data_IF_633063401323
#
_entry.id   IF_633063401323
#
_cell.length_a   1.000
_cell.length_b   1.000
_cell.length_c   1.000
_cell.angle_alpha   90.00
_cell.angle_beta   90.00
_cell.angle_gamma   90.00
#
_symmetry.space_group_name_H-M   'P 1'
#
loop_
_entity.id
_entity.type
_entity.pdbx_description
1 polymer ?
#
# COMPACT_ATOMS: atom_id res chain seq x y z
N UNK A 1 5.33 17.58 -1.30
CA UNK A 1 5.38 16.53 -1.99
C UNK A 1 4.16 16.17 -2.06
N UNK A 2 3.15 16.02 -3.04
CA UNK A 2 1.99 15.33 -3.41
C UNK A 2 1.95 13.48 -2.99
N UNK A 3 1.23 12.47 -2.60
CA UNK A 3 1.73 11.57 -2.95
C UNK A 3 -0.16 10.91 -2.99
N UNK A 4 -0.03 10.34 -3.98
CA UNK A 4 -1.60 9.82 -5.00
C UNK A 4 -1.31 8.09 -4.64
N UNK A 5 -2.38 7.72 -3.63
CA UNK A 5 -2.36 6.31 -3.26
C UNK A 5 -3.54 5.64 -4.06
N UNK A 6 -3.03 4.44 -4.70
CA UNK A 6 -4.21 3.80 -5.74
C UNK A 6 -3.83 2.49 -5.72
N UNK A 7 -4.80 2.13 -5.08
CA UNK A 7 -5.69 1.02 -4.66
C UNK A 7 -5.73 0.04 -6.50
N UNK A 8 -5.31 -0.82 -6.34
CA UNK A 8 -5.07 -2.18 -7.75
C UNK A 8 -6.86 -2.21 -8.19
N UNK A 9 -7.06 -2.94 -9.18
CA UNK A 9 -7.84 -2.64 -9.84
C UNK A 9 -8.80 -4.34 -9.52
N UNK A 10 -10.05 -4.51 -10.19
CA UNK A 10 -10.06 -6.00 -9.44
C UNK A 10 -9.66 -7.15 -9.71
N UNK A 11 -9.09 -7.76 -8.67
CA UNK A 11 -7.79 -8.61 -9.18
C UNK A 11 -8.29 -10.41 -9.64
N UNK A 12 -7.65 -11.45 -10.06
CA UNK A 12 -7.54 -12.29 -10.27
C UNK A 12 -6.72 -12.81 -9.14
N UNK A 13 -6.57 -13.24 -8.23
CA UNK A 13 -5.51 -13.70 -7.14
C UNK A 13 -5.32 -15.09 -7.61
N UNK A 14 -5.41 -15.91 -8.11
CA UNK A 14 -4.62 -17.32 -8.51
C UNK A 14 -3.26 -16.58 -9.86
N UNK A 15 -3.83 -15.79 -10.30
CA UNK A 15 -2.73 -15.58 -11.05
C UNK A 15 -2.49 -13.84 -11.03
N UNK A 16 -2.41 -13.82 -10.18
CA UNK A 16 -1.84 -12.40 -9.47
C UNK A 16 -1.86 -11.03 -10.71
N UNK A 17 -3.17 -10.81 -11.81
CA UNK A 17 -3.22 -10.02 -12.56
C UNK A 17 -5.08 -9.41 -12.49
N UNK A 18 -5.02 -8.25 -13.50
CA UNK A 18 -6.11 -7.64 -13.09
C UNK A 18 -7.14 -8.75 -14.32
N UNK A 19 -8.22 -8.64 -13.51
CA UNK A 19 -10.06 -9.16 -14.93
C UNK A 19 -9.84 -8.22 -15.40
N UNK A 20 -10.90 -8.88 -16.29
CA UNK A 20 -11.57 -7.92 -17.36
C UNK A 20 -12.22 -6.68 -16.86
N UNK A 21 -12.87 -6.75 -15.68
CA UNK A 21 -13.14 -5.80 -14.92
C UNK A 21 -12.33 -4.65 -14.19
N UNK A 22 -11.30 -5.29 -14.04
CA UNK A 22 -10.11 -4.86 -13.07
C UNK A 22 -9.28 -3.58 -14.24
N UNK A 23 -9.27 -4.45 -15.43
CA UNK A 23 -8.31 -3.75 -15.91
C UNK A 23 -9.62 -2.50 -16.71
N UNK A 24 -10.55 -2.10 -16.83
CA UNK A 24 -11.34 -0.95 -17.11
C UNK A 24 -11.77 -0.12 -16.10
N UNK A 25 -11.29 -0.48 -14.51
CA UNK A 25 -10.77 0.23 -13.28
C UNK A 25 -9.56 1.25 -14.04
N UNK A 26 -8.58 0.19 -14.27
CA UNK A 26 -7.38 0.64 -14.41
C UNK A 26 -7.16 1.69 -15.16
N UNK A 27 -7.74 2.17 -16.80
CA UNK A 27 -7.70 2.51 -17.08
C UNK A 27 -8.70 3.90 -17.29
N UNK A 28 -9.88 3.68 -16.37
CA UNK A 28 -10.34 4.71 -15.54
C UNK A 28 -10.03 5.59 -14.81
N UNK A 29 -9.07 4.68 -13.59
CA UNK A 29 -8.18 5.46 -13.04
C UNK A 29 -6.87 5.98 -13.74
N UNK A 30 -6.63 5.70 -14.56
CA UNK A 30 -5.48 6.02 -15.57
C UNK A 30 -6.19 7.56 -16.29
N UNK A 31 -7.34 7.58 -16.69
CA UNK A 31 -7.93 8.49 -17.05
C UNK A 31 -7.72 9.70 -16.20
N UNK A 32 -8.52 9.36 -15.30
CA UNK A 32 -8.98 10.44 -13.96
C UNK A 32 -7.40 11.14 -13.67
N UNK A 33 -5.87 10.79 -13.61
CA UNK A 33 -5.01 10.68 -13.07
C UNK A 33 -3.92 11.66 -14.04
N UNK A 34 -4.86 11.89 -15.42
CA UNK A 34 -4.37 12.79 -16.51
C UNK A 34 -3.68 13.93 -16.04
N UNK A 35 -4.86 14.59 -15.13
CA UNK A 35 -4.58 15.86 -14.85
C UNK A 35 -3.79 16.18 -13.20
N UNK A 36 -3.12 14.97 -12.87
CA UNK A 36 -2.32 15.18 -11.44
C UNK A 36 -0.93 15.58 -11.57
N UNK A 37 -0.47 15.64 -12.50
CA UNK A 37 0.79 15.89 -13.32
C UNK A 37 1.93 15.56 -12.38
N UNK A 38 2.31 14.15 -12.47
CA UNK A 38 2.63 12.95 -12.06
C UNK A 38 4.10 13.28 -12.60
N UNK A 39 5.29 12.91 -11.78
CA UNK A 39 6.84 13.26 -11.84
C UNK A 39 7.35 11.60 -11.74
N UNK A 40 7.00 10.57 -10.81
CA UNK A 40 7.09 9.60 -10.43
C UNK A 40 6.01 8.62 -10.47
N UNK A 41 6.00 7.15 -10.49
CA UNK A 41 5.29 6.11 -10.61
C UNK A 41 5.73 5.11 -9.93
N UNK A 42 5.52 4.21 -8.93
CA UNK A 42 5.70 3.59 -7.97
C UNK A 42 4.78 2.25 -8.27
N UNK A 43 5.13 1.29 -7.97
CA UNK A 43 4.34 -0.01 -7.67
C UNK A 43 4.61 -0.99 -6.54
N UNK A 44 3.59 -1.57 -6.26
CA UNK A 44 4.18 -2.59 -5.55
C UNK A 44 4.75 -4.09 -6.71
N UNK A 45 5.68 -4.47 -6.16
CA UNK A 45 5.83 -6.30 -6.53
C UNK A 45 4.98 -7.09 -6.94
N UNK A 46 3.22 -7.00 -6.13
CA UNK A 46 2.48 -7.45 -7.07
C UNK A 46 1.75 -7.43 -8.30
N UNK A 47 1.35 -8.75 -9.57
CA UNK A 47 1.09 -8.82 -10.94
C UNK A 47 0.18 -7.40 -10.88
N UNK A 48 -1.06 -7.59 -10.09
CA UNK A 48 -2.58 -6.82 -9.83
C UNK A 48 -2.17 -5.03 -9.78
N UNK A 49 -0.84 -5.03 -9.41
CA UNK A 49 -0.56 -3.40 -8.54
C UNK A 49 0.22 -3.10 -9.82
N UNK A 50 0.86 -3.90 -10.49
CA UNK A 50 2.20 -3.48 -11.45
C UNK A 50 0.93 -3.35 -12.88
N UNK A 51 0.13 -4.16 -13.01
CA UNK A 51 -0.53 -3.94 -14.17
C UNK A 51 -1.74 -2.79 -14.06
N UNK A 52 -2.01 -2.54 -13.23
CA UNK A 52 -2.91 -1.71 -12.49
C UNK A 52 -2.13 -0.11 -13.11
N UNK A 53 -0.78 -0.12 -12.52
CA UNK A 53 0.62 1.28 -12.91
C UNK A 53 0.78 1.79 -14.01
N UNK A 54 0.62 0.27 -14.78
CA UNK A 54 0.63 0.10 -16.41
C UNK A 54 0.53 1.23 -17.41
N UNK A 55 -1.28 1.34 -16.85
CA UNK A 55 -2.03 2.76 -17.51
C UNK A 55 -1.58 3.48 -17.30
N UNK A 56 -1.41 3.55 -16.12
CA UNK A 56 -1.00 5.23 -15.63
C UNK A 56 0.84 5.66 -16.43
N UNK A 57 1.66 4.70 -16.51
CA UNK A 57 2.98 4.73 -16.76
C UNK A 57 2.78 5.35 -18.59
N UNK A 58 1.84 4.11 -18.97
CA UNK A 58 2.25 4.11 -20.51
C UNK A 58 1.00 5.87 -20.70
N UNK A 59 0.07 6.71 -20.60
CA UNK A 59 -0.12 7.74 -20.32
C UNK A 59 1.23 9.02 -20.35
N UNK A 60 1.78 8.40 -19.12
CA UNK A 60 2.76 9.89 -18.76
C UNK A 60 4.07 9.71 -19.22
N UNK A 61 4.45 8.17 -20.16
CA UNK A 61 5.59 7.91 -20.67
C UNK A 61 6.44 7.63 -19.31
N UNK A 62 6.32 7.44 -18.27
CA UNK A 62 7.07 6.75 -17.18
C UNK A 62 7.21 5.59 -17.32
N UNK A 63 8.03 5.33 -16.56
CA UNK A 63 8.73 3.82 -15.75
C UNK A 63 8.05 3.69 -15.09
N UNK A 64 7.95 2.20 -14.06
CA UNK A 64 6.81 2.14 -12.66
C UNK A 64 8.23 1.66 -12.31
N UNK A 65 8.58 1.87 -11.03
CA UNK A 65 9.20 1.50 -10.09
C UNK A 65 8.90 0.99 -8.85
N UNK A 66 9.61 -0.56 -8.94
CA UNK A 66 8.84 -1.48 -8.24
C UNK A 66 9.50 -1.04 -6.48
N UNK A 67 8.46 -1.22 -5.79
CA UNK A 67 8.83 -1.24 -4.31
C UNK A 67 7.76 -1.73 -3.44
N UNK A 68 9.07 -3.37 -3.23
CA UNK A 68 8.81 -4.55 -2.60
C UNK A 68 7.93 -4.58 -1.39
N UNK A 69 8.52 -3.91 -0.64
CA UNK A 69 7.66 -3.87 1.00
C UNK A 69 6.65 -3.16 0.63
N UNK A 70 5.87 -2.60 -0.44
CA UNK A 70 4.45 -2.60 -0.57
C UNK A 70 3.39 -3.40 -1.23
N UNK A 71 4.04 -4.60 -1.19
CA UNK A 71 3.10 -5.50 -1.31
C UNK A 71 2.07 -6.13 -0.27
N UNK A 72 1.32 -6.74 -0.27
CA UNK A 72 -0.12 -6.51 0.65
C UNK A 72 0.61 -7.59 2.18
N UNK A 73 -0.17 -7.01 2.63
CA UNK A 73 0.67 -7.75 4.21
C UNK A 73 -0.47 -8.78 4.81
N UNK A 74 0.27 -9.76 4.84
CA UNK A 74 -0.51 -11.04 5.52
C UNK A 74 0.22 -11.24 6.79
N UNK A 75 -0.66 -11.55 7.74
CA UNK A 75 -0.41 -11.59 9.00
C UNK A 75 -0.16 -13.31 9.45
N UNK A 76 -0.27 -13.90 9.05
CA UNK A 76 -0.04 -15.67 9.35
C UNK A 76 -0.57 -16.12 10.53
N UNK A 77 -2.08 -15.66 10.94
CA UNK A 77 -2.85 -15.56 12.34
C UNK A 77 -2.94 -17.16 12.68
N UNK A 78 -2.69 -18.07 13.55
CA UNK A 78 -1.92 -18.72 14.27
C UNK A 78 -1.16 -20.03 12.97
N UNK A 79 -0.46 -19.30 12.35
CA UNK A 79 0.50 -20.73 10.90
C UNK A 79 -0.60 -20.95 10.33
N UNK A 80 -2.00 -20.86 10.06
CA UNK A 80 -2.93 -21.10 9.13
C UNK A 80 -2.92 -20.43 7.97
N UNK A 81 -2.19 -20.22 6.92
CA UNK A 81 -1.98 -19.64 5.56
C UNK A 81 -3.75 -19.28 5.25
N UNK A 82 -4.58 -20.18 5.42
CA UNK A 82 -5.92 -19.73 4.83
C UNK A 82 -6.78 -20.03 5.77
N UNK A 83 -7.21 -19.18 6.89
CA UNK A 83 -7.61 -18.55 8.00
C UNK A 83 -8.49 -17.35 7.20
N UNK A 84 -9.69 -17.65 6.87
CA UNK A 84 -10.77 -16.35 6.59
C UNK A 84 -10.63 -15.45 7.78
N UNK A 85 -10.23 -15.48 9.07
CA UNK A 85 -10.10 -14.78 9.97
C UNK A 85 -8.47 -14.05 9.82
N UNK A 86 -7.97 -14.55 9.00
CA UNK A 86 -6.27 -13.98 8.40
C UNK A 86 -5.95 -12.66 8.35
N UNK A 87 -7.37 -11.82 7.66
CA UNK A 87 -7.19 -10.31 7.65
C UNK A 87 -7.23 -9.44 8.58
N UNK A 88 -5.82 -8.75 8.84
CA UNK A 88 -6.19 -7.48 9.81
C UNK A 88 -8.18 -7.12 10.09
N UNK A 89 -8.39 -6.62 8.93
CA UNK A 89 -9.55 -6.01 8.86
C UNK A 89 -10.95 -6.75 9.19
N UNK A 90 -10.74 -8.17 9.44
CA UNK A 90 -12.17 -9.01 9.51
C UNK A 90 -11.97 -8.57 11.35
N UNK A 91 -11.34 -8.78 11.48
CA UNK A 91 -10.76 -8.38 13.07
C UNK A 91 -11.03 -7.15 13.39
N UNK A 92 -10.63 -6.31 12.54
CA UNK A 92 -10.80 -4.99 13.16
C UNK A 92 -12.49 -4.14 12.87
N UNK A 93 -12.94 -4.83 12.13
CA UNK A 93 -14.70 -4.89 11.83
C UNK A 93 -15.31 -5.76 13.05
N UNK A 94 -14.84 -6.87 13.83
CA UNK A 94 -15.50 -7.61 15.01
C UNK A 94 -14.99 -6.87 16.14
N UNK A 95 -14.03 -6.10 16.28
CA UNK A 95 -13.74 -5.31 17.51
C UNK A 95 -14.79 -3.96 17.42
N UNK A 96 -14.76 -3.28 16.23
CA UNK A 96 -15.81 -2.08 16.28
C UNK A 96 -17.37 -2.57 16.41
N UNK A 97 -18.08 -3.86 15.82
CA UNK A 97 -19.10 -4.07 16.22
C UNK A 97 -19.07 -4.68 17.54
N UNK A 98 -17.84 -4.79 18.69
CA UNK A 98 -18.16 -5.73 19.85
C UNK A 98 -17.97 -4.55 20.63
N UNK A 99 -17.38 -2.71 20.13
CA UNK A 99 -18.01 -1.71 20.86
C UNK A 99 -16.52 -1.31 21.70
N UNK A 100 -15.56 -2.29 20.73
CA UNK A 100 -13.92 -1.87 21.54
C UNK A 100 -13.48 -0.70 20.72
N UNK A 101 -12.52 0.11 21.22
CA UNK A 101 -11.77 0.65 20.09
C UNK A 101 -9.98 0.62 20.17
N UNK A 102 -9.64 0.69 18.46
CA UNK A 102 -7.80 0.39 18.81
C UNK A 102 -7.71 1.61 18.65
N UNK A 103 -6.68 1.74 19.69
CA UNK A 103 -6.24 3.28 19.76
C UNK A 103 -4.32 2.76 19.10
N UNK A 104 -3.93 3.65 18.65
CA UNK A 104 -2.25 3.95 18.25
C UNK A 104 -1.23 3.34 19.02
N UNK A 105 -1.55 3.30 20.36
CA UNK A 105 -0.19 3.28 21.16
C UNK A 105 -0.12 1.86 21.71
N UNK A 106 -1.38 1.41 21.79
CA UNK A 106 -1.63 -0.22 22.17
C UNK A 106 -1.59 -1.34 21.32
N UNK A 107 -2.34 -1.11 20.30
CA UNK A 107 -2.70 -2.20 19.31
C UNK A 107 -2.09 -3.27 18.89
N UNK A 108 -0.67 -3.25 19.49
CA UNK A 108 0.73 -4.82 19.60
C UNK A 108 0.42 -5.49 21.20
N UNK A 109 -0.31 -4.86 21.88
CA UNK A 109 -0.68 -5.67 23.21
C UNK A 109 -1.93 -6.22 22.83
N UNK A 110 -2.60 -6.06 22.32
CA UNK A 110 -3.92 -6.68 21.78
C UNK A 110 -3.88 -7.96 21.71
N UNK A 111 -4.37 -9.02 22.18
CA UNK A 111 -4.33 -10.56 21.79
C UNK A 111 -4.15 -11.01 20.52
N UNK A 112 -5.02 -10.70 19.72
CA UNK A 112 -5.13 -11.11 18.23
C UNK A 112 -3.83 -10.61 17.54
N UNK A 113 -3.35 -9.60 17.95
CA UNK A 113 -2.13 -8.99 17.29
C UNK A 113 -0.54 -9.61 17.85
N UNK A 114 -0.75 -10.81 18.26
CA UNK A 114 0.38 -11.40 19.25
C UNK A 114 0.13 -12.79 18.66
N UNK A 115 1.92 -13.30 18.40
CA UNK A 115 2.53 -14.35 18.12
C UNK A 115 1.79 -14.56 16.45
N UNK A 116 1.86 -13.75 16.03
CA UNK A 116 2.06 -13.57 14.59
C UNK A 116 2.84 -12.66 14.10
N UNK A 117 3.05 -12.05 12.53
CA UNK A 117 4.18 -11.29 11.97
C UNK A 117 3.33 -10.13 11.94
N UNK A 118 2.45 -9.93 12.15
CA UNK A 118 1.90 -8.48 11.97
C UNK A 118 2.61 -7.17 12.26
N UNK A 119 3.43 -7.38 13.66
CA UNK A 119 4.32 -6.40 14.25
C UNK A 119 5.27 -6.82 13.06
N UNK A 120 5.87 -7.27 13.13
CA UNK A 120 7.39 -7.45 12.15
C UNK A 120 7.05 -6.60 10.87
N UNK A 121 6.12 -7.34 10.14
CA UNK A 121 5.31 -6.89 9.12
C UNK A 121 4.97 -5.25 9.31
N UNK A 122 4.49 -4.39 9.80
CA UNK A 122 4.69 -3.13 10.53
C UNK A 122 5.79 -2.28 10.11
N UNK A 123 6.54 -2.71 11.44
CA UNK A 123 8.10 -2.38 11.55
C UNK A 123 8.96 -2.56 10.34
N UNK A 124 8.86 -3.60 9.37
CA UNK A 124 9.67 -3.80 7.84
C UNK A 124 9.18 -2.91 7.28
N UNK A 125 7.64 -2.62 7.00
CA UNK A 125 6.83 -1.39 6.16
C UNK A 125 7.83 0.12 6.61
N UNK A 126 6.77 0.27 7.95
CA UNK A 126 7.29 1.69 8.04
C UNK A 126 8.97 2.05 8.24
N UNK A 127 9.69 1.10 8.21
CA UNK A 127 11.58 1.48 8.00
C UNK A 127 11.50 1.63 6.74
N UNK A 128 11.22 0.97 5.43
CA UNK A 128 11.24 1.08 4.44
C UNK A 128 10.27 2.38 3.47
N UNK A 129 9.20 2.76 4.10
CA UNK A 129 8.90 3.83 3.79
C UNK A 129 9.60 4.99 4.29
N UNK A 130 9.92 4.91 5.43
CA UNK A 130 10.59 5.97 5.81
C UNK A 130 12.39 6.31 5.04
N UNK A 131 13.23 4.72 4.84
CA UNK A 131 13.71 4.80 3.51
C UNK A 131 13.35 5.55 2.77
N UNK A 132 12.48 5.20 1.54
CA UNK A 132 12.23 5.35 0.86
C UNK A 132 11.70 7.08 0.65
N UNK A 133 11.50 7.68 1.85
CA UNK A 133 10.24 9.19 1.70
C UNK A 133 12.13 9.43 1.88
N UNK A 134 13.33 9.26 2.27
CA UNK A 134 14.61 9.58 2.42
C UNK A 134 15.01 10.04 0.89
N UNK A 135 14.79 9.00 0.12
CA UNK A 135 15.22 9.15 -1.55
C UNK A 135 14.38 10.01 -2.22
N UNK A 136 13.24 10.83 -1.66
CA UNK A 136 12.64 11.99 -2.45
C UNK A 136 12.50 13.02 -0.99
N UNK A 137 13.46 13.15 -0.87
CA UNK A 137 14.18 13.95 0.01
C UNK A 137 13.34 14.73 1.24
N UNK A 138 12.95 13.61 1.73
CA UNK A 138 12.00 13.61 3.38
C UNK A 138 12.75 12.84 4.32
N UNK A 139 13.49 13.83 5.40
CA UNK A 139 13.92 12.74 6.55
C UNK A 139 12.74 12.89 7.74
N UNK A 140 12.43 11.90 8.44
CA UNK A 140 12.34 11.21 9.85
C UNK A 140 12.75 11.71 10.74
N UNK A 141 11.85 12.75 11.48
CA UNK A 141 11.98 13.58 12.78
C UNK A 141 10.65 13.38 13.77
N UNK A 142 11.01 11.91 14.57
CA UNK A 142 10.16 11.59 15.37
C UNK A 142 8.95 11.55 14.86
N UNK A 143 7.63 12.51 15.14
CA UNK A 143 6.28 11.70 14.59
C UNK A 143 6.46 12.64 13.22
N UNK A 144 7.28 13.50 12.41
CA UNK A 144 7.14 14.28 11.38
C UNK A 144 8.39 13.83 10.29
N UNK A 145 8.28 14.38 8.71
CA UNK A 145 8.66 14.75 7.74
C UNK A 145 9.62 16.04 7.81
N UNK A 146 10.79 16.17 7.93
CA UNK A 146 11.40 17.52 7.68
C UNK A 146 11.49 17.22 6.24
N UNK A 147 10.89 18.40 5.57
CA UNK A 147 11.41 18.52 3.61
C UNK A 147 12.55 19.57 3.22
N UNK A 148 13.12 18.30 2.76
CA UNK A 148 14.62 19.15 1.47
C UNK A 148 14.45 20.10 0.60
N UNK A 149 15.79 20.31 0.28
CA UNK A 149 15.20 21.27 -1.22
C UNK A 149 14.52 20.44 -2.23
N UNK A 150 13.69 21.11 -3.24
CA UNK A 150 13.49 20.24 -4.47
C UNK A 150 12.41 19.02 -4.15
N UNK A 151 11.24 19.53 -2.66
CA UNK A 151 10.62 18.26 -2.73
C UNK A 151 9.15 18.60 -3.36
N UNK A 152 9.31 19.28 -4.01
CA UNK A 152 8.10 20.14 -5.04
C UNK A 152 7.49 18.81 -5.99
N UNK A 153 7.17 17.74 -5.73
CA UNK A 153 6.83 16.41 -6.70
C UNK A 153 5.76 15.94 -6.28
N UNK A 154 4.87 15.07 -7.49
CA UNK A 154 3.67 14.43 -7.31
C UNK A 154 4.19 13.03 -7.79
N UNK A 155 3.60 12.27 -6.96
CA UNK A 155 4.01 10.41 -6.78
C UNK A 155 3.10 10.09 -6.83
N UNK A 156 2.85 9.28 -7.65
CA UNK A 156 1.74 7.95 -7.38
C UNK A 156 2.30 6.44 -7.02
N UNK A 157 1.60 5.97 -6.30
CA UNK A 157 1.84 4.79 -5.75
C UNK A 157 0.73 3.65 -5.24
N UNK A 158 1.05 2.86 -6.79
CA UNK A 158 -0.26 1.70 -6.92
C UNK A 158 0.27 0.41 -6.18
N UNK A 159 -0.72 0.36 -4.82
CA UNK A 159 -0.11 -0.66 -4.55
C UNK A 159 -1.89 -1.48 -3.57
N UNK A 160 -2.00 -1.55 -2.51
CA UNK A 160 -3.47 -2.54 -1.79
C UNK A 160 -4.01 -1.84 -0.77
N UNK A 161 -4.85 -1.86 -0.37
CA UNK A 161 -5.96 -1.59 0.99
C UNK A 161 -7.06 -1.90 1.71
#
# INVERSE_FOLDING_TARGET
MRLLLVRHGHPNYELDCLTPLGRLQAEAAAERLTNENIDAIYASTCGRALETASYTASRYHLPVMEVPFMREVSWGYNGEPNDPAGHPWDLVDRMILEGKTLCNHNWREIPPFQGNSICDNVDMIANNIDNWLQTLGYTREGEYYRAGENTKKTVALFSHG
#
